data_IF_796558586222
#
_entry.id   IF_796558586222
#
_cell.length_a   1.000
_cell.length_b   1.000
_cell.length_c   1.000
_cell.angle_alpha   90.00
_cell.angle_beta   90.00
_cell.angle_gamma   90.00
#
_symmetry.space_group_name_H-M   'P 1'
#
loop_
_entity.id
_entity.type
_entity.pdbx_description
1 polymer ?
#
# COMPACT_ATOMS: atom_id res chain seq x y z
N UNK A 1 1.71 5.13 -31.24
CA UNK A 1 2.08 5.33 -30.48
C UNK A 1 2.02 4.16 -29.53
N UNK A 2 2.73 3.94 -28.52
CA UNK A 2 3.11 2.90 -27.71
C UNK A 2 2.50 3.52 -26.17
N UNK A 3 1.26 3.27 -25.87
CA UNK A 3 1.00 3.23 -24.74
C UNK A 3 1.32 2.13 -23.27
N UNK A 4 2.77 2.88 -23.16
CA UNK A 4 3.60 2.36 -22.21
C UNK A 4 2.81 1.90 -20.83
N UNK A 5 2.24 0.88 -20.47
CA UNK A 5 1.79 0.69 -19.65
C UNK A 5 2.69 0.27 -18.31
N UNK A 6 2.80 1.52 -17.59
CA UNK A 6 3.66 1.49 -16.18
C UNK A 6 3.02 0.65 -14.81
N UNK A 7 1.57 0.53 -15.02
CA UNK A 7 0.99 0.01 -14.06
C UNK A 7 -0.32 -0.74 -14.06
N UNK A 8 -1.32 -0.94 -13.01
CA UNK A 8 -2.35 -1.74 -13.16
C UNK A 8 -3.27 -0.78 -11.96
N UNK A 9 -4.67 -0.75 -12.23
CA UNK A 9 -5.46 -0.77 -11.29
C UNK A 9 -5.82 -1.63 -10.12
N UNK A 10 -5.50 -1.26 -9.17
CA UNK A 10 -5.42 -1.71 -7.58
C UNK A 10 -6.89 -2.43 -7.33
N UNK A 11 -8.12 -1.88 -7.99
CA UNK A 11 -9.25 -2.08 -7.48
C UNK A 11 -10.05 -3.54 -8.76
N UNK A 12 -9.45 -2.92 -9.99
CA UNK A 12 -9.90 -3.65 -11.16
C UNK A 12 -8.92 -4.20 -11.90
N UNK A 13 -7.93 -4.01 -11.80
CA UNK A 13 -6.81 -4.96 -12.83
C UNK A 13 -6.55 -4.16 -14.04
N UNK A 14 -7.19 -2.59 -14.54
CA UNK A 14 -7.07 -2.34 -15.78
C UNK A 14 -5.59 -1.91 -15.93
N UNK A 15 -5.29 -2.08 -16.91
CA UNK A 15 -3.79 -1.60 -17.19
C UNK A 15 -4.18 0.05 -16.89
N UNK A 16 -2.95 0.33 -16.98
CA UNK A 16 -2.55 1.91 -16.83
C UNK A 16 -1.52 2.67 -17.47
N UNK A 17 -1.39 3.67 -17.96
CA UNK A 17 -0.58 4.78 -18.48
C UNK A 17 0.03 5.59 -17.97
N UNK A 18 1.37 6.44 -18.25
CA UNK A 18 1.78 7.62 -17.47
C UNK A 18 0.77 8.01 -17.17
N UNK A 19 -0.35 8.51 -18.13
CA UNK A 19 -1.00 9.63 -17.87
C UNK A 19 -2.40 9.85 -16.61
N UNK A 20 -2.38 7.97 -16.98
CA UNK A 20 -3.80 7.74 -15.49
C UNK A 20 -3.45 8.14 -14.14
N UNK A 21 -2.17 8.49 -14.03
CA UNK A 21 -1.53 8.68 -12.52
C UNK A 21 -1.68 9.87 -12.24
N UNK A 22 -2.35 10.56 -12.70
CA UNK A 22 -2.51 12.14 -12.54
C UNK A 22 -3.02 12.35 -11.44
N UNK A 23 -2.89 13.75 -10.88
CA UNK A 23 -3.31 13.96 -8.98
C UNK A 23 -4.66 13.76 -8.51
N UNK A 24 -5.71 13.84 -9.69
CA UNK A 24 -6.73 13.84 -9.11
C UNK A 24 -7.51 12.88 -10.58
N UNK A 25 -7.01 11.73 -11.03
CA UNK A 25 -7.31 11.15 -12.09
C UNK A 25 -8.28 9.96 -11.24
N UNK A 26 -9.11 9.43 -12.06
CA UNK A 26 -9.63 8.29 -11.74
C UNK A 26 -9.24 7.31 -12.63
N UNK A 27 -9.86 5.52 -12.26
CA UNK A 27 -9.38 4.78 -13.40
C UNK A 27 -10.48 4.75 -14.33
N UNK A 28 -10.49 4.92 -15.83
CA UNK A 28 -11.65 4.82 -17.11
C UNK A 28 -12.42 3.90 -16.54
N UNK A 29 -12.06 2.15 -15.73
CA UNK A 29 -12.60 0.95 -16.04
C UNK A 29 -14.01 0.93 -14.19
N UNK A 30 -13.50 1.16 -13.63
CA UNK A 30 -13.72 1.56 -12.60
C UNK A 30 -14.10 2.70 -11.15
N UNK A 31 -14.15 3.91 -12.07
CA UNK A 31 -13.80 5.00 -11.24
C UNK A 31 -13.12 5.69 -9.83
N UNK A 32 -12.41 4.97 -9.44
CA UNK A 32 -11.54 4.14 -8.47
C UNK A 32 -10.45 5.54 -8.86
N UNK A 33 -9.30 6.26 -7.73
CA UNK A 33 -8.43 6.85 -7.60
C UNK A 33 -7.12 5.94 -8.15
N UNK A 34 -6.51 6.66 -9.08
CA UNK A 34 -5.55 5.88 -9.96
C UNK A 34 -4.08 6.28 -8.94
N UNK A 35 -3.87 7.16 -8.42
CA UNK A 35 -2.51 7.81 -7.51
C UNK A 35 -3.45 7.63 -6.31
N UNK A 36 -3.27 6.52 -5.76
CA UNK A 36 -3.50 6.11 -4.49
C UNK A 36 -2.51 5.15 -4.13
N UNK A 37 -2.43 5.39 -1.79
CA UNK A 37 -1.36 4.22 -1.96
C UNK A 37 -1.22 3.11 -2.36
N UNK A 38 -2.96 2.35 -2.61
CA UNK A 38 -2.58 0.82 -3.06
C UNK A 38 -2.61 0.66 -4.34
N UNK A 39 -2.17 1.66 -5.40
CA UNK A 39 -1.59 1.66 -6.69
C UNK A 39 0.01 1.99 -6.60
N UNK A 40 0.53 2.31 -5.54
CA UNK A 40 2.11 3.02 -5.37
C UNK A 40 2.72 1.43 -4.78
N UNK A 41 3.92 1.03 -5.35
CA UNK A 41 4.81 -0.20 -5.07
C UNK A 41 5.36 0.26 -3.44
N UNK A 42 5.36 1.56 -3.23
CA UNK A 42 5.63 1.80 -2.36
C UNK A 42 5.07 1.41 -0.66
N UNK A 43 3.65 1.14 -0.86
CA UNK A 43 2.92 0.55 -0.18
C UNK A 43 2.99 -0.35 0.42
N UNK A 44 3.52 -0.75 1.53
CA UNK A 44 3.28 -1.94 2.50
C UNK A 44 2.89 -1.49 3.81
N UNK A 45 1.65 -2.37 4.19
CA UNK A 45 1.06 -2.76 5.23
C UNK A 45 1.67 -3.12 6.19
N UNK A 46 1.41 -2.14 7.67
CA UNK A 46 2.34 -2.57 8.67
C UNK A 46 3.41 -2.27 8.71
N UNK A 47 4.23 -1.41 7.88
CA UNK A 47 4.74 -0.18 8.34
C UNK A 47 4.67 0.88 9.33
N UNK A 48 5.42 1.36 9.57
CA UNK A 48 4.89 2.90 10.17
C UNK A 48 4.51 3.71 8.89
N UNK A 49 2.90 4.77 8.67
CA UNK A 49 2.42 4.63 7.65
C UNK A 49 1.90 4.21 6.27
N UNK A 50 2.14 2.80 6.58
CA UNK A 50 1.79 1.67 5.92
C UNK A 50 2.82 1.62 4.03
N UNK A 51 3.91 2.25 4.89
CA UNK A 51 4.85 2.68 3.68
C UNK A 51 6.10 2.17 3.74
N UNK A 52 6.78 2.19 2.90
CA UNK A 52 8.35 1.45 2.71
C UNK A 52 9.28 2.93 2.92
N UNK A 53 8.31 4.23 2.49
CA UNK A 53 9.51 5.45 2.29
C UNK A 53 9.47 5.79 4.18
N UNK A 54 9.92 6.04 5.03
CA UNK A 54 9.67 6.46 6.14
C UNK A 54 9.70 7.91 6.53
N UNK A 55 9.67 9.07 5.32
CA UNK A 55 10.03 10.42 5.30
C UNK A 55 8.51 10.72 4.75
N UNK A 56 7.88 9.59 3.77
CA UNK A 56 6.35 10.03 3.07
C UNK A 56 5.05 10.84 3.96
N UNK A 57 4.90 11.53 3.43
CA UNK A 57 4.10 12.14 4.34
C UNK A 57 2.86 10.91 4.54
N UNK A 58 2.14 10.93 6.16
CA UNK A 58 1.27 9.58 6.30
C UNK A 58 0.06 10.31 5.76
N UNK A 59 -0.66 9.12 4.40
CA UNK A 59 -1.99 9.32 4.08
C UNK A 59 -2.78 8.70 4.89
N UNK A 60 -4.12 9.37 5.54
CA UNK A 60 -5.08 8.24 6.02
C UNK A 60 -5.60 7.34 5.27
N UNK A 61 -6.71 7.78 4.05
CA UNK A 61 -7.06 7.14 3.14
C UNK A 61 -6.20 6.58 1.98
N UNK A 62 -5.98 5.41 2.52
CA UNK A 62 -4.88 4.74 1.31
C UNK A 62 -5.72 3.98 0.01
N UNK A 63 -7.23 4.26 0.00
CA UNK A 63 -7.63 4.27 -1.48
C UNK A 63 -8.14 5.78 -2.24
N UNK A 64 -7.97 7.05 -1.66
CA UNK A 64 -8.40 7.94 -2.08
C UNK A 64 -7.24 8.70 -2.78
N UNK A 65 -7.30 9.38 -3.84
CA UNK A 65 -6.21 10.15 -4.34
C UNK A 65 -5.42 10.82 -3.35
N UNK A 66 -4.17 10.73 -3.24
CA UNK A 66 -3.47 11.53 -2.63
C UNK A 66 -2.01 12.23 -3.74
N UNK A 67 -1.50 13.18 -2.70
CA UNK A 67 -0.20 14.42 -2.93
C UNK A 67 0.45 13.59 -2.83
N UNK A 68 0.85 12.49 -2.94
CA UNK A 68 2.42 12.30 -2.11
C UNK A 68 3.44 12.40 -3.72
N UNK A 69 4.70 12.83 -2.91
CA UNK A 69 5.54 12.79 -3.67
C UNK A 69 6.46 11.33 -4.04
N UNK A 70 6.96 11.08 -3.15
CA UNK A 70 7.09 9.54 -3.47
C UNK A 70 6.14 8.47 -4.21
N UNK A 71 4.92 9.44 -4.72
CA UNK A 71 4.56 8.05 -5.22
C UNK A 71 4.92 7.58 -6.63
N UNK A 72 4.77 5.96 -6.41
CA UNK A 72 5.54 5.71 -7.62
C UNK A 72 4.63 4.30 -8.36
N UNK A 73 4.13 4.30 -9.05
CA UNK A 73 2.78 3.39 -9.87
C UNK A 73 3.55 1.63 -9.67
N UNK A 74 2.64 1.05 -9.47
CA UNK A 74 3.16 -0.37 -9.12
C UNK A 74 2.81 -1.14 -10.53
N UNK A 75 3.97 -1.74 -11.28
CA UNK A 75 3.48 -3.04 -12.35
C UNK A 75 2.36 -3.95 -11.95
N UNK A 76 2.28 -4.08 -10.77
CA UNK A 76 1.10 -4.90 -9.97
C UNK A 76 0.98 -4.96 -8.67
N UNK A 77 -0.12 -3.80 -8.79
CA UNK A 77 -0.49 -3.32 -6.93
C UNK A 77 -0.83 -4.78 -6.17
N UNK A 78 -0.18 -4.51 -4.91
CA UNK A 78 -0.12 -6.15 -3.72
C UNK A 78 -1.59 -6.15 -3.66
N UNK A 79 -2.58 -7.23 -3.83
CA UNK A 79 -3.87 -7.23 -3.53
C UNK A 79 -3.85 -7.31 -1.47
N UNK A 80 -5.24 -6.88 -1.23
CA UNK A 80 -5.43 -6.49 0.01
C UNK A 80 -5.20 -7.52 0.56
N UNK A 81 -4.01 -8.13 1.39
CA UNK A 81 -3.83 -9.30 2.43
C UNK A 81 -3.82 -8.52 3.72
N UNK A 82 -4.97 -9.29 4.52
CA UNK A 82 -5.50 -8.85 5.78
C UNK A 82 -4.34 -9.17 6.67
N UNK A 83 -3.86 -8.27 7.60
CA UNK A 83 -3.16 -9.29 8.48
C UNK A 83 -3.94 -10.32 9.64
N UNK A 84 -3.47 -11.68 9.57
CA UNK A 84 -3.78 -12.36 10.05
C UNK A 84 -3.18 -12.15 11.62
N UNK A 85 -3.69 -11.44 12.65
CA UNK A 85 -3.69 -10.96 13.74
C UNK A 85 -3.41 -11.69 14.48
N UNK A 86 -3.57 -13.40 14.42
CA UNK A 86 -3.27 -14.32 15.20
C UNK A 86 -2.00 -14.78 15.00
N UNK A 87 -1.09 -14.64 14.65
CA UNK A 87 0.17 -14.87 14.34
C UNK A 87 1.57 -13.27 15.05
N UNK A 88 0.99 -12.49 15.41
CA UNK A 88 1.69 -11.96 16.16
C UNK A 88 1.55 -11.63 17.41
N UNK A 89 0.21 -12.00 17.95
CA UNK A 89 -0.51 -11.82 19.36
C UNK A 89 0.42 -13.10 19.91
N UNK A 90 0.60 -14.27 19.52
CA UNK A 90 0.86 -15.38 19.71
C UNK A 90 2.41 -15.38 20.02
N UNK A 91 3.08 -14.23 19.23
CA UNK A 91 4.47 -14.21 19.21
C UNK A 91 4.66 -13.41 20.75
N UNK A 92 4.11 -12.71 20.71
CA UNK A 92 4.04 -11.38 21.82
C UNK A 92 3.95 -11.71 23.03
N UNK A 93 3.46 -12.53 23.29
CA UNK A 93 2.65 -13.93 24.31
C UNK A 93 3.95 -14.63 24.27
N UNK A 94 4.51 -15.34 24.23
CA UNK A 94 5.52 -16.12 24.36
C UNK A 94 7.06 -15.58 24.67
N UNK A 95 7.19 -14.30 23.91
CA UNK A 95 7.95 -13.66 24.50
C UNK A 95 8.44 -12.97 25.80
N UNK A 96 6.93 -12.19 26.25
CA UNK A 96 6.64 -11.50 27.73
C UNK A 96 7.08 -13.34 28.36
N UNK A 97 6.27 -14.51 28.24
CA UNK A 97 6.87 -15.24 29.33
C UNK A 97 8.17 -15.67 29.15
N UNK A 98 8.82 -15.92 28.33
CA UNK A 98 10.14 -16.35 28.28
C UNK A 98 10.79 -15.29 29.18
N UNK A 99 10.34 -13.49 29.21
CA UNK A 99 11.26 -12.60 29.49
C UNK A 99 11.20 -12.46 30.75
N UNK A 100 9.72 -13.44 31.41
CA UNK A 100 9.74 -13.45 32.71
C UNK A 100 10.12 -14.35 33.51
N UNK A 101 10.37 -15.05 32.78
CA UNK A 101 11.10 -16.63 33.38
C UNK A 101 12.56 -16.39 33.34
N UNK A 102 13.38 -15.67 33.03
CA UNK A 102 14.37 -15.07 33.32
C UNK A 102 14.64 -13.95 34.54
N UNK A 103 13.84 -13.49 35.05
CA UNK A 103 13.70 -12.86 36.24
C UNK A 103 13.20 -13.90 37.52
N UNK A 104 13.48 -15.18 37.77
CA UNK A 104 13.18 -15.99 38.90
C UNK A 104 14.52 -17.02 39.02
#
# INVERSE_FOLDING_TARGET
MANDVVGQCWHCGASLTKADYSRENLCLSCGKATRCCRNCRLYQRGRPNDCLEPLAEPVADKTRANFCEHFDPALRPSPDQPRDGSAEAADTQNRLQAAEALFK
#
